data_IF_584345114365
#
_entry.id   IF_584345114365
#
_cell.length_a   1.000
_cell.length_b   1.000
_cell.length_c   1.000
_cell.angle_alpha   90.00
_cell.angle_beta   90.00
_cell.angle_gamma   90.00
#
_symmetry.space_group_name_H-M   'P 1'
#
loop_
_entity.id
_entity.type
_entity.pdbx_description
1 polymer ?
#
# COMPACT_ATOMS: atom_id res chain seq x y z
N UNK A 1 -12.73 -22.14 -20.28
CA UNK A 1 -12.18 -21.09 -19.67
C UNK A 1 -11.35 -21.28 -18.98
N UNK A 2 -10.42 -20.39 -19.26
CA UNK A 2 -8.97 -20.28 -18.24
C UNK A 2 -8.79 -19.31 -17.27
N UNK A 3 -8.48 -20.21 -16.50
CA UNK A 3 -8.27 -19.88 -15.30
C UNK A 3 -7.35 -18.57 -14.95
N UNK A 4 -7.76 -17.27 -14.39
CA UNK A 4 -6.63 -15.95 -14.07
C UNK A 4 -6.25 -15.84 -12.83
N UNK A 5 -4.69 -15.71 -12.34
CA UNK A 5 -4.16 -14.81 -11.08
C UNK A 5 -3.52 -14.20 -11.53
N UNK A 6 -3.92 -12.97 -10.57
CA UNK A 6 -3.10 -12.00 -10.16
C UNK A 6 -2.41 -12.00 -9.02
N UNK A 7 -1.31 -11.64 -8.91
CA UNK A 7 -0.24 -11.61 -7.75
C UNK A 7 -0.78 -10.41 -7.01
N UNK A 8 -1.10 -8.84 -7.84
CA UNK A 8 -1.13 -7.72 -6.92
C UNK A 8 -2.63 -7.08 -7.03
N UNK A 9 -3.33 -7.82 -7.74
CA UNK A 9 -4.32 -6.94 -7.63
C UNK A 9 -5.24 -6.97 -6.75
N UNK A 10 -5.79 -5.94 -5.96
CA UNK A 10 -6.20 -4.95 -4.98
C UNK A 10 -7.13 -4.67 -5.11
N UNK A 11 -7.77 -4.02 -6.24
CA UNK A 11 -9.13 -3.85 -5.97
C UNK A 11 -10.72 -4.65 -5.86
N UNK A 12 -11.68 -4.17 -5.10
CA UNK A 12 -12.17 -5.39 -4.56
C UNK A 12 -13.38 -6.48 -5.04
N UNK A 13 -13.55 -5.23 -6.56
CA UNK A 13 -14.95 -5.89 -8.16
C UNK A 13 -13.67 -7.04 -8.83
N UNK A 14 -12.40 -7.68 -8.19
CA UNK A 14 -11.54 -8.19 -9.34
C UNK A 14 -12.06 -9.59 -9.11
N UNK A 15 -13.01 -10.06 -7.85
CA UNK A 15 -12.77 -11.97 -7.82
C UNK A 15 -14.30 -11.73 -7.13
N UNK A 16 -15.12 -10.58 -6.94
CA UNK A 16 -16.37 -10.36 -6.26
C UNK A 16 -17.10 -8.91 -7.52
N UNK A 17 -17.78 -9.43 -8.23
CA UNK A 17 -18.68 -7.74 -8.82
C UNK A 17 -19.22 -7.09 -8.12
N UNK A 18 -19.56 -5.92 -7.93
CA UNK A 18 -20.32 -5.53 -7.25
C UNK A 18 -21.90 -5.69 -6.95
N UNK A 19 -22.27 -6.55 -8.03
CA UNK A 19 -23.43 -6.90 -7.52
C UNK A 19 -23.70 -8.28 -6.25
N UNK A 20 -22.33 -8.90 -5.93
CA UNK A 20 -21.59 -9.79 -5.19
C UNK A 20 -21.60 -11.22 -6.00
N UNK A 21 -21.44 -10.62 -7.37
CA UNK A 21 -21.41 -12.40 -7.57
C UNK A 21 -19.76 -12.70 -7.95
N UNK A 22 -19.68 -14.05 -7.71
CA UNK A 22 -17.84 -14.46 -7.50
C UNK A 22 -17.70 -14.56 -9.22
N UNK A 23 -16.61 -14.20 -9.64
CA UNK A 23 -15.80 -14.10 -10.59
C UNK A 23 -14.91 -15.70 -10.73
N UNK A 24 -16.28 -16.94 -11.16
CA UNK A 24 -15.83 -18.40 -11.12
C UNK A 24 -14.33 -18.49 -11.84
N UNK A 25 -13.40 -17.68 -12.52
CA UNK A 25 -12.24 -17.74 -13.02
C UNK A 25 -10.78 -16.65 -12.75
N UNK A 26 -11.51 -15.94 -11.61
CA UNK A 26 -10.76 -15.08 -11.48
C UNK A 26 -10.17 -15.01 -10.08
N UNK A 27 -8.65 -15.08 -9.68
CA UNK A 27 -7.97 -15.28 -8.16
C UNK A 27 -6.88 -14.18 -8.04
N UNK A 28 -6.78 -13.66 -6.65
CA UNK A 28 -5.86 -12.87 -6.67
C UNK A 28 -4.86 -13.34 -5.09
N UNK A 29 -3.86 -13.64 -5.05
CA UNK A 29 -2.98 -13.49 -4.16
C UNK A 29 -2.90 -12.26 -2.93
N UNK A 30 -3.25 -11.08 -3.27
CA UNK A 30 -3.38 -10.02 -2.72
C UNK A 30 -4.28 -9.46 -1.90
N UNK A 31 -4.19 -8.87 -0.84
CA UNK A 31 -5.64 -8.84 0.44
C UNK A 31 -6.04 -7.45 -0.85
N UNK A 32 -7.55 -7.58 -0.46
CA UNK A 32 -8.65 -6.27 -0.56
C UNK A 32 -8.36 -4.96 -0.66
N UNK A 33 -8.21 -3.86 -1.05
CA UNK A 33 -8.22 -2.79 -1.44
C UNK A 33 -8.82 -1.80 0.21
N UNK A 34 -10.10 -2.48 0.29
CA UNK A 34 -11.33 -2.39 1.57
C UNK A 34 -10.15 -2.88 3.23
N UNK A 35 -9.93 -4.41 3.11
CA UNK A 35 -8.82 -4.29 3.94
C UNK A 35 -8.05 -3.68 4.19
N UNK A 36 -7.03 -2.82 3.58
CA UNK A 36 -5.39 -2.22 3.76
C UNK A 36 -6.20 -1.16 4.39
N UNK A 37 -7.21 -0.64 3.44
CA UNK A 37 -8.10 1.25 4.46
C UNK A 37 -8.45 1.30 5.18
N UNK A 38 -9.13 0.02 6.10
CA UNK A 38 -9.03 -0.55 7.27
C UNK A 38 -8.46 -0.51 7.99
N UNK A 39 -7.17 -1.76 7.72
CA UNK A 39 -6.00 -1.91 8.54
C UNK A 39 -5.08 -0.40 8.67
N UNK A 40 -4.87 0.63 7.80
CA UNK A 40 -4.31 1.68 7.84
C UNK A 40 -4.84 2.36 8.92
N UNK A 41 -6.59 2.18 8.69
CA UNK A 41 -7.10 3.73 9.50
C UNK A 41 -7.25 3.25 11.23
N UNK A 42 -7.02 1.85 11.56
CA UNK A 42 -6.74 0.70 13.16
C UNK A 42 -5.03 1.14 13.29
N UNK A 43 -4.33 1.02 12.37
CA UNK A 43 -3.14 1.01 12.84
C UNK A 43 -2.68 3.00 13.29
N UNK A 44 -3.57 3.88 12.47
CA UNK A 44 -3.39 5.36 12.54
C UNK A 44 -3.99 5.51 13.88
N UNK A 45 -4.63 4.79 13.67
CA UNK A 45 -5.84 5.49 15.45
C UNK A 45 -4.77 4.58 17.18
N UNK A 46 -4.65 3.20 16.29
CA UNK A 46 -4.31 2.63 17.76
C UNK A 46 -2.87 2.81 17.89
N UNK A 47 -2.04 2.95 17.10
CA UNK A 47 -0.88 2.68 16.89
C UNK A 47 0.08 4.32 16.95
N UNK A 48 -0.50 5.01 15.59
CA UNK A 48 0.21 6.21 15.88
C UNK A 48 -0.34 7.27 16.50
N UNK A 49 -1.41 6.63 17.65
CA UNK A 49 -2.42 8.08 18.27
C UNK A 49 -2.54 8.77 17.10
N UNK A 50 -3.08 9.24 16.08
CA UNK A 50 -3.57 10.49 15.41
C UNK A 50 -4.48 10.57 15.47
N UNK A 51 -5.50 11.73 16.50
CA UNK A 51 -6.42 11.95 15.93
C UNK A 51 -7.28 12.98 15.29
N UNK A 52 -6.41 13.85 14.46
CA UNK A 52 -6.29 14.54 13.34
C UNK A 52 -5.68 14.27 11.94
N UNK A 53 -6.20 13.77 10.75
CA UNK A 53 -5.44 13.30 9.69
C UNK A 53 -5.81 14.21 8.49
N UNK A 54 -4.63 14.09 7.82
CA UNK A 54 -4.85 14.70 5.98
C UNK A 54 -4.89 13.68 5.44
N UNK A 55 -5.29 13.64 4.38
CA UNK A 55 -5.41 12.65 2.72
C UNK A 55 -5.15 12.84 2.28
N UNK A 56 -3.96 12.58 1.13
CA UNK A 56 -3.33 12.86 -0.05
C UNK A 56 -3.86 11.16 -1.06
N UNK A 57 -4.63 11.75 -1.98
CA UNK A 57 -5.07 10.43 -3.14
C UNK A 57 -4.80 10.24 -3.68
N UNK A 58 -4.10 9.65 -4.35
CA UNK A 58 -3.83 9.17 -6.21
C UNK A 58 -5.73 9.02 -6.76
N UNK A 59 -6.08 9.98 -7.76
CA UNK A 59 -7.46 9.74 -8.09
C UNK A 59 -7.27 9.09 -9.71
N UNK A 60 -6.46 8.98 -10.15
CA UNK A 60 -5.84 8.35 -11.40
C UNK A 60 -6.60 6.77 -11.62
N UNK A 61 -6.95 6.27 -10.08
CA UNK A 61 -6.70 4.71 -10.46
C UNK A 61 -7.77 4.38 -9.40
N UNK A 62 -8.49 2.99 -9.33
CA UNK A 62 -9.03 2.45 -8.24
C UNK A 62 -8.97 2.06 -7.12
N UNK A 63 -7.43 2.07 -7.33
CA UNK A 63 -6.42 1.78 -5.91
C UNK A 63 -6.05 3.02 -4.60
N UNK A 64 -5.92 3.96 -5.22
CA UNK A 64 -5.97 5.23 -4.19
C UNK A 64 -7.72 5.71 -3.78
N UNK A 65 -8.21 5.63 -5.02
CA UNK A 65 -9.74 6.02 -4.48
C UNK A 65 -10.58 4.79 -3.59
N UNK A 66 -10.28 3.49 -3.76
CA UNK A 66 -10.96 2.31 -3.33
C UNK A 66 -10.61 2.26 -1.71
N UNK A 67 -8.93 2.74 -1.80
CA UNK A 67 -8.32 2.73 -0.24
C UNK A 67 -8.81 3.65 0.57
N UNK A 68 -8.72 4.98 0.11
CA UNK A 68 -9.59 6.22 0.66
C UNK A 68 -10.56 5.99 1.20
N UNK A 69 -11.49 5.31 0.43
CA UNK A 69 -12.52 5.31 0.94
C UNK A 69 -13.05 4.23 2.12
N UNK A 70 -12.21 3.41 1.92
CA UNK A 70 -12.53 2.25 3.20
C UNK A 70 -11.83 2.82 4.55
N UNK A 71 -10.81 3.67 4.40
CA UNK A 71 -10.03 4.16 5.23
C UNK A 71 -10.81 5.36 6.02
N UNK A 72 -11.44 6.14 5.22
CA UNK A 72 -12.31 7.33 5.88
C UNK A 72 -13.91 6.42 6.72
N UNK A 73 -14.32 4.94 5.86
CA UNK A 73 -15.05 4.42 6.73
C UNK A 73 -14.82 4.09 7.60
N UNK A 74 -13.62 3.90 8.12
CA UNK A 74 -13.44 2.62 9.07
C UNK A 74 -12.10 3.89 10.28
N UNK A 75 -11.79 5.15 9.98
CA UNK A 75 -10.99 6.06 10.60
C UNK A 75 -12.35 6.37 11.63
N UNK A 76 -11.55 6.49 12.90
CA UNK A 76 -12.73 6.96 14.27
C UNK A 76 -11.82 8.32 14.32
N UNK A 77 -10.94 9.20 13.77
CA UNK A 77 -10.42 10.73 14.31
C UNK A 77 -10.95 11.49 13.34
N UNK A 78 -10.85 12.97 13.04
CA UNK A 78 -11.42 13.80 12.52
C UNK A 78 -9.81 14.02 10.72
N UNK A 79 -10.98 13.88 10.20
CA UNK A 79 -10.49 14.04 8.86
C UNK A 79 -9.99 15.59 7.97
N UNK A 80 -9.03 16.16 8.06
CA UNK A 80 -8.93 17.57 8.41
C UNK A 80 -9.04 18.49 6.47
N UNK A 81 -8.59 17.45 6.11
CA UNK A 81 -8.60 17.44 4.92
C UNK A 81 -8.46 16.98 3.63
N UNK A 82 -8.55 16.70 2.85
CA UNK A 82 -8.42 15.67 1.58
C UNK A 82 -7.99 15.95 0.39
N UNK A 83 -7.20 15.93 -0.32
CA UNK A 83 -6.83 16.39 -1.53
C UNK A 83 -6.43 14.95 -2.23
N UNK A 84 -6.24 15.64 -3.97
CA UNK A 84 -5.62 14.59 -5.06
C UNK A 84 -4.94 15.04 -5.66
N UNK A 85 -4.50 14.15 -6.14
CA UNK A 85 -3.43 14.21 -7.50
C UNK A 85 -3.56 13.17 -8.48
N UNK A 86 -2.64 13.51 -9.26
CA UNK A 86 -2.85 12.16 -10.23
C UNK A 86 -1.25 11.53 -10.30
N UNK A 87 -1.63 10.34 -11.11
CA UNK A 87 -0.27 9.49 -11.22
C UNK A 87 0.91 10.39 -12.50
N UNK A 88 2.09 10.55 -12.18
CA UNK A 88 2.77 11.85 -12.89
C UNK A 88 3.40 12.83 -12.08
N UNK A 89 2.17 13.49 -11.60
CA UNK A 89 2.48 14.69 -10.97
C UNK A 89 3.68 14.80 -10.29
N UNK A 90 4.50 15.75 -10.11
CA UNK A 90 5.85 16.17 -9.56
C UNK A 90 5.91 17.19 -8.51
N UNK A 91 4.82 17.98 -8.65
CA UNK A 91 4.98 19.38 -8.05
C UNK A 91 3.45 19.35 -6.99
N UNK A 92 3.58 18.88 -5.81
CA UNK A 92 2.73 18.71 -4.80
C UNK A 92 2.80 20.36 -3.67
N UNK A 93 3.23 21.59 -3.95
CA UNK A 93 3.42 22.70 -3.03
C UNK A 93 2.39 23.06 -2.66
N UNK A 94 1.31 23.08 -3.52
CA UNK A 94 -0.48 23.79 -4.11
C UNK A 94 -1.03 22.99 -2.78
N UNK A 95 -1.03 21.74 -2.61
CA UNK A 95 -1.61 20.93 -1.85
C UNK A 95 -1.09 21.23 -0.35
N UNK A 96 0.45 20.93 -0.04
CA UNK A 96 1.15 20.97 0.90
C UNK A 96 1.16 22.23 2.06
N UNK A 97 0.92 23.23 0.76
CA UNK A 97 0.60 24.80 1.42
C UNK A 97 -0.94 25.20 2.09
N UNK A 98 -2.12 24.63 1.32
CA UNK A 98 -3.47 24.09 1.92
C UNK A 98 -3.35 24.12 3.46
N UNK A 99 -2.49 23.05 3.79
CA UNK A 99 -1.93 22.33 5.15
C UNK A 99 -1.15 23.09 6.29
N UNK A 100 -0.42 23.19 6.04
CA UNK A 100 1.14 23.57 6.62
C UNK A 100 0.30 24.73 7.49
N UNK A 101 -0.80 25.34 7.87
CA UNK A 101 -1.08 26.26 8.58
C UNK A 101 -2.35 25.44 9.32
N UNK A 102 -2.75 24.11 9.56
CA UNK A 102 -3.43 23.43 9.72
C UNK A 102 -2.85 22.36 11.25
N UNK A 103 -3.86 22.50 11.81
CA UNK A 103 -3.37 20.95 13.01
C UNK A 103 -3.56 20.10 12.81
N UNK A 104 -2.97 18.97 12.67
CA UNK A 104 -3.02 17.41 12.18
C UNK A 104 -1.99 16.71 12.54
N UNK A 105 -2.00 15.17 13.03
CA UNK A 105 -1.42 14.76 13.60
C UNK A 105 -0.43 13.51 12.61
N UNK A 106 -1.09 13.17 11.65
CA UNK A 106 -0.54 12.42 10.33
C UNK A 106 -1.16 12.76 9.03
N UNK A 107 0.09 12.25 7.90
CA UNK A 107 -0.76 12.53 6.69
C UNK A 107 -1.04 10.90 6.01
N UNK A 108 -1.95 10.87 5.53
CA UNK A 108 -2.17 9.60 4.70
C UNK A 108 -2.32 9.56 3.51
N UNK A 109 -1.35 8.94 2.79
CA UNK A 109 -0.76 9.28 1.57
C UNK A 109 -1.33 7.80 0.79
N UNK A 110 -2.41 7.99 -0.35
CA UNK A 110 -3.15 6.79 -0.90
C UNK A 110 -2.93 6.81 -2.16
N UNK A 111 -1.47 6.13 -2.94
CA UNK A 111 -0.63 5.83 -3.71
C UNK A 111 0.12 5.54 -4.36
N UNK A 112 1.11 5.32 -4.95
CA UNK A 112 2.17 4.72 -4.99
C UNK A 112 3.45 5.63 -4.64
N UNK A 113 4.61 4.92 -4.61
CA UNK A 113 6.22 5.29 -4.03
C UNK A 113 6.41 6.46 -5.14
N UNK A 114 6.17 6.31 -6.22
CA UNK A 114 6.78 7.87 -7.23
C UNK A 114 6.01 8.90 -6.51
N UNK A 115 4.88 9.27 -6.33
CA UNK A 115 3.99 10.11 -6.05
C UNK A 115 4.32 10.66 -4.75
N UNK A 116 4.52 9.73 -3.66
CA UNK A 116 4.49 9.53 -2.14
C UNK A 116 5.82 9.90 -1.85
N UNK A 117 6.53 9.48 -2.37
CA UNK A 117 8.56 10.30 -1.91
C UNK A 117 8.28 11.33 -2.59
N UNK A 118 8.05 11.88 -3.32
CA UNK A 118 7.77 13.72 -3.85
C UNK A 118 7.34 14.40 -2.95
N UNK A 119 6.08 14.00 -2.39
CA UNK A 119 4.72 14.82 -1.64
C UNK A 119 6.00 14.50 -0.09
N UNK A 120 6.23 13.23 0.54
CA UNK A 120 7.12 13.71 1.47
C UNK A 120 8.44 14.42 1.69
N UNK A 121 9.22 13.88 -0.03
CA UNK A 121 10.14 15.38 0.17
C UNK A 121 9.88 17.07 0.59
N UNK A 122 8.84 17.06 -0.21
CA UNK A 122 7.92 18.34 -0.58
C UNK A 122 8.08 19.31 0.95
N UNK A 123 6.71 17.74 1.60
CA UNK A 123 6.94 18.26 2.92
C UNK A 123 7.50 18.99 4.07
N UNK A 124 8.86 17.39 3.99
CA UNK A 124 10.03 18.11 4.97
C UNK A 124 10.50 18.76 4.76
N UNK A 125 10.29 19.70 2.88
CA UNK A 125 11.24 20.51 3.07
C UNK A 125 10.51 22.19 3.19
N UNK A 126 9.30 21.29 3.47
CA UNK A 126 8.68 22.33 4.19
C UNK A 126 8.21 22.89 5.92
N UNK A 127 9.12 21.76 6.43
CA UNK A 127 8.89 21.47 8.02
C UNK A 127 7.44 20.86 8.62
N UNK A 128 7.19 19.97 7.53
CA UNK A 128 5.62 19.03 8.00
C UNK A 128 6.75 17.48 8.22
N UNK A 129 6.79 17.41 9.37
CA UNK A 129 7.24 16.55 9.99
C UNK A 129 6.74 14.92 11.32
N UNK A 130 5.05 15.61 10.77
CA UNK A 130 4.49 14.42 11.26
C UNK A 130 4.71 13.30 10.47
N UNK A 131 4.08 12.15 11.20
CA UNK A 131 3.92 10.86 10.71
C UNK A 131 3.51 10.73 9.08
N UNK A 132 3.74 9.43 8.67
CA UNK A 132 3.38 10.09 6.73
C UNK A 132 2.64 7.87 6.92
N UNK A 133 1.50 7.14 6.47
CA UNK A 133 0.97 6.29 6.25
C UNK A 133 0.60 6.41 5.13
N UNK A 134 0.93 5.17 4.58
CA UNK A 134 0.37 4.63 3.36
C UNK A 134 0.21 3.19 3.04
N UNK A 135 -0.18 3.09 1.97
CA UNK A 135 -0.67 1.56 1.27
C UNK A 135 0.47 0.50 1.30
N UNK A 136 0.79 -0.90 0.84
CA UNK A 136 1.61 -1.31 0.13
C UNK A 136 2.06 -1.01 -1.15
N UNK A 137 1.67 -0.04 -1.60
CA UNK A 137 2.03 1.02 -2.94
C UNK A 137 3.30 1.94 -2.12
N UNK A 138 3.79 1.73 -1.22
CA UNK A 138 4.71 2.90 -0.91
C UNK A 138 6.18 2.20 -0.65
N UNK A 139 5.75 0.97 -0.76
CA UNK A 139 6.74 -0.22 0.14
C UNK A 139 7.80 -0.94 -1.39
N UNK A 140 8.09 -0.01 -2.20
CA UNK A 140 8.90 0.19 -2.61
C UNK A 140 10.41 0.70 -2.33
N UNK A 141 11.68 0.43 -2.78
CA UNK A 141 12.99 1.15 -1.76
C UNK A 141 13.42 2.64 -2.35
N UNK A 142 12.54 2.71 -4.14
CA UNK A 142 12.41 3.92 -4.66
C UNK A 142 12.14 4.97 -4.24
N UNK A 143 10.85 4.46 -3.01
CA UNK A 143 10.47 5.69 -2.42
C UNK A 143 11.37 6.58 -1.45
N UNK A 144 12.71 5.50 -0.67
CA UNK A 144 13.69 6.67 0.29
C UNK A 144 14.51 7.02 -1.09
N UNK A 145 14.50 6.84 -2.27
CA UNK A 145 15.84 7.30 -3.24
C UNK A 145 14.77 8.52 -4.10
N UNK A 146 13.84 8.73 -3.84
CA UNK A 146 12.82 10.02 -4.45
C UNK A 146 13.01 10.88 -3.34
N UNK A 147 12.59 10.36 -2.25
CA UNK A 147 12.04 11.81 -1.04
C UNK A 147 13.68 12.05 0.02
N UNK A 148 14.65 10.74 -0.57
CA UNK A 148 15.72 10.99 0.13
C UNK A 148 15.63 10.39 1.50
N UNK A 149 16.88 9.85 1.91
CA UNK A 149 17.02 8.96 3.27
C UNK A 149 16.53 9.61 4.72
N UNK A 150 16.90 10.66 4.49
CA UNK A 150 16.63 11.60 5.94
C UNK A 150 14.96 11.70 5.98
N UNK A 151 14.53 11.82 4.92
CA UNK A 151 12.90 12.79 4.82
C UNK A 151 11.92 11.12 5.14
N UNK A 152 12.60 9.96 5.17
CA UNK A 152 11.74 8.63 5.28
C UNK A 152 11.43 8.47 6.99
N UNK A 153 12.06 9.11 8.02
CA UNK A 153 11.74 8.96 8.86
C UNK A 153 9.95 9.29 9.84
N UNK A 154 9.86 8.05 10.47
CA UNK A 154 8.12 8.37 10.24
C UNK A 154 7.25 7.79 9.30
N UNK A 155 8.07 7.06 8.30
CA UNK A 155 6.94 6.78 7.25
C UNK A 155 6.28 4.87 7.77
N UNK A 156 5.18 4.78 7.53
CA UNK A 156 4.58 3.73 7.74
C UNK A 156 4.05 3.05 6.62
N UNK A 157 3.96 1.99 6.45
CA UNK A 157 3.19 1.62 5.10
C UNK A 157 2.62 -0.58 5.70
N UNK A 158 1.76 -0.49 5.03
CA UNK A 158 0.92 -1.91 4.57
C UNK A 158 1.89 -2.89 3.65
N UNK A 159 2.43 -3.66 4.62
CA UNK A 159 2.85 -4.88 3.80
C UNK A 159 2.69 -6.01 3.70
N UNK A 160 2.31 -6.59 2.77
CA UNK A 160 2.11 -8.34 2.71
C UNK A 160 3.22 -9.15 2.93
N UNK A 161 4.47 -8.40 3.11
CA UNK A 161 5.47 -9.23 3.43
C UNK A 161 7.13 -8.65 3.50
N UNK A 162 7.95 -9.16 4.72
CA UNK A 162 8.97 -8.28 5.41
C UNK A 162 9.78 -9.34 5.33
N UNK A 163 11.13 -8.98 5.10
CA UNK A 163 12.14 -10.26 5.12
C UNK A 163 13.00 -9.72 6.83
N UNK A 164 12.72 -8.40 7.52
CA UNK A 164 12.44 -8.24 8.63
C UNK A 164 11.73 -9.09 9.74
N UNK A 165 10.78 -9.12 9.29
CA UNK A 165 9.58 -9.66 10.17
C UNK A 165 8.48 -11.08 9.52
N UNK A 166 9.49 -11.90 8.92
CA UNK A 166 8.73 -13.41 8.24
C UNK A 166 7.63 -13.89 9.02
N UNK A 167 6.87 -13.71 8.58
CA UNK A 167 4.90 -14.40 9.34
C UNK A 167 5.17 -15.56 9.10
N UNK A 168 6.01 -16.49 8.24
CA UNK A 168 6.05 -18.10 8.34
C UNK A 168 7.36 -18.92 7.72
N UNK A 169 7.43 -19.87 8.35
CA UNK A 169 8.76 -20.62 8.47
C UNK A 169 9.19 -20.81 6.75
N UNK A 170 8.25 -20.76 5.93
CA UNK A 170 8.74 -20.83 4.32
C UNK A 170 9.08 -19.20 4.08
N UNK A 171 9.19 -17.86 4.57
CA UNK A 171 9.78 -17.00 3.75
C UNK A 171 11.23 -17.36 4.28
N UNK A 172 11.75 -17.77 5.42
CA UNK A 172 13.23 -17.82 5.38
C UNK A 172 14.06 -18.42 4.34
N UNK A 173 13.46 -19.18 3.77
CA UNK A 173 14.52 -20.15 2.49
C UNK A 173 14.16 -19.74 1.08
N UNK A 174 12.76 -18.84 1.34
CA UNK A 174 12.46 -18.30 -0.35
C UNK A 174 13.61 -17.05 0.06
N UNK A 175 13.63 -16.40 1.00
CA UNK A 175 14.73 -15.13 0.96
C UNK A 175 15.71 -15.51 0.63
N UNK A 176 16.57 -16.63 1.07
CA UNK A 176 17.58 -16.99 0.96
C UNK A 176 17.76 -17.71 -0.92
N UNK A 177 17.21 -18.63 -1.02
CA UNK A 177 16.91 -18.68 -2.38
C UNK A 177 16.97 -17.72 -3.45
N UNK A 178 16.49 -16.42 -3.57
CA UNK A 178 16.13 -15.51 -3.94
C UNK A 178 17.67 -14.37 -4.37
N UNK A 179 17.89 -14.37 -2.64
CA UNK A 179 19.13 -13.54 -2.69
C UNK A 179 20.28 -14.43 -3.86
N UNK A 180 20.89 -15.50 -3.64
CA UNK A 180 21.39 -16.55 -4.42
C UNK A 180 21.26 -16.46 -5.59
N UNK A 181 20.01 -16.10 -6.10
CA UNK A 181 19.48 -16.46 -7.57
C UNK A 181 19.83 -14.86 -8.22
N UNK A 182 19.55 -13.62 -7.60
CA UNK A 182 19.06 -12.49 -7.87
C UNK A 182 20.14 -11.17 -7.24
N UNK A 183 20.95 -12.07 -6.68
CA UNK A 183 21.68 -10.86 -5.57
C UNK A 183 21.39 -9.81 -5.13
N UNK A 184 19.90 -9.84 -4.78
CA UNK A 184 19.01 -8.47 -4.40
C UNK A 184 18.14 -9.37 -3.11
N UNK A 185 17.59 -8.60 -2.42
CA UNK A 185 16.17 -9.14 -1.66
C UNK A 185 14.62 -8.95 -2.16
N UNK A 186 14.37 -10.02 -1.91
CA UNK A 186 13.04 -9.97 -2.81
C UNK A 186 12.17 -8.15 -2.00
N UNK A 187 11.33 -7.91 -3.33
CA UNK A 187 9.87 -7.61 -2.41
C UNK A 187 8.94 -8.05 -2.49
N UNK A 188 8.17 -7.32 -1.59
CA UNK A 188 6.57 -7.87 -0.88
C UNK A 188 5.95 -8.34 -2.31
N UNK A 189 6.35 -7.57 -3.90
CA UNK A 189 5.32 -8.10 -5.05
C UNK A 189 6.35 -9.39 -5.44
N UNK A 190 7.46 -9.69 -5.08
CA UNK A 190 7.64 -10.66 -5.57
C UNK A 190 7.57 -11.88 -4.62
N UNK A 191 7.09 -11.83 -3.46
CA UNK A 191 6.68 -12.84 -2.53
C UNK A 191 5.31 -13.00 -3.08
N UNK A 192 4.85 -11.74 -3.07
CA UNK A 192 3.40 -12.17 -4.00
C UNK A 192 3.05 -13.07 -5.16
N UNK A 193 4.45 -12.78 -6.06
CA UNK A 193 4.19 -13.54 -7.50
C UNK A 193 4.53 -14.89 -7.13
N UNK A 194 5.34 -15.21 -6.32
CA UNK A 194 6.05 -16.52 -5.69
C UNK A 194 4.93 -17.09 -5.10
N UNK A 195 4.28 -16.65 -4.33
CA UNK A 195 2.83 -17.32 -3.77
C UNK A 195 1.62 -17.81 -4.76
N UNK A 196 1.34 -17.03 -5.33
CA UNK A 196 0.53 -16.90 -6.73
C UNK A 196 0.57 -18.20 -7.93
N UNK A 197 1.82 -18.43 -7.93
CA UNK A 197 2.79 -19.99 -8.57
C UNK A 197 2.61 -21.13 -7.44
N UNK A 198 2.63 -21.11 -6.81
CA UNK A 198 2.35 -22.04 -5.57
C UNK A 198 0.73 -22.33 -5.13
N UNK A 199 -0.11 -21.46 -5.26
CA UNK A 199 -1.07 -21.94 -5.28
C UNK A 199 -1.77 -22.18 -6.88
N UNK A 200 -1.45 -21.97 -8.00
CA UNK A 200 -1.58 -22.70 -9.31
C UNK A 200 -0.91 -24.07 -9.04
N UNK A 201 0.21 -24.14 -8.40
CA UNK A 201 1.02 -25.86 -7.91
C UNK A 201 -0.13 -26.30 -7.20
N UNK A 202 -0.61 -26.04 -6.20
CA UNK A 202 -1.19 -26.59 -5.15
C UNK A 202 -2.42 -27.13 -5.68
N UNK A 203 -2.94 -26.07 -6.49
CA UNK A 203 -4.54 -26.19 -7.25
C UNK A 203 -4.41 -27.85 -8.05
N UNK A 204 -3.45 -27.79 -9.05
CA UNK A 204 -3.09 -28.64 -9.65
C UNK A 204 -2.96 -30.14 -9.11
N UNK A 205 -2.48 -29.74 -8.41
CA UNK A 205 -1.49 -31.21 -7.32
C UNK A 205 -2.71 -31.69 -6.70
N UNK A 206 -3.61 -31.12 -6.41
CA UNK A 206 -5.01 -31.26 -5.53
C UNK A 206 -5.77 -32.16 -6.31
N UNK A 207 -6.22 -31.47 -7.58
CA UNK A 207 -6.81 -32.18 -8.45
C UNK A 207 -6.50 -33.41 -8.87
N UNK A 208 -5.29 -33.63 -9.21
CA UNK A 208 -4.62 -35.20 -9.55
C UNK A 208 -5.89 -35.72 -9.10
N UNK A 209 -6.22 -37.08 -9.92
CA UNK A 209 -7.25 -38.68 -9.43
C UNK A 209 -5.78 -39.07 -8.78
#
# INVERSE_FOLDING_TARGET
KTPMMSPTAGADNITVQKDGKVQPYVFRAQFKNSYLGTKMAQFTTDTVKAKDVVIFQDNSSDYGTGITNAFKKAYKGNIVETDSYQAGDKDFQAMLTKIKNKKFDAIVINGYYTEAGAILKQARDMGINVPVIGPDGLGDPKLAEIAGNQNTSNVYYAAHFSTQAPATDAATPFVTEYKKAYNQEPSQFTALAYDAVYMIKQAIEDEKP
#
